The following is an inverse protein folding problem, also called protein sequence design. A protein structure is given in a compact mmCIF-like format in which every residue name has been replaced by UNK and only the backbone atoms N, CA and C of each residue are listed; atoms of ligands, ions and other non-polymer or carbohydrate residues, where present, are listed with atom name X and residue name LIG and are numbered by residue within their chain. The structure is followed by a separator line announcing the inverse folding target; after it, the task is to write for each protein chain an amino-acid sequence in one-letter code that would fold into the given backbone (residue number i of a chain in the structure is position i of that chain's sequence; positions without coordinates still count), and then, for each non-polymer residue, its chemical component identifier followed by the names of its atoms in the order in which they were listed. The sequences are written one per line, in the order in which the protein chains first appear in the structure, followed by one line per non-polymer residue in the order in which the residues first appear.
data_IF_554263707960
#
_entry.id   IF_554263707960
#
_cell.length_a   1.000
_cell.length_b   1.000
_cell.length_c   1.000
_cell.angle_alpha   90.00
_cell.angle_beta   90.00
_cell.angle_gamma   90.00
#
_symmetry.space_group_name_H-M   'P 1'
#
loop_
_entity.id
_entity.type
_entity.pdbx_description
1 polymer ?
#
# COMPACT_ATOMS: atom_id res chain seq x y z
N UNK A 1 -27.42 12.08 48.28
CA UNK A 1 -27.58 11.72 46.60
C UNK A 1 -27.61 10.18 46.88
N UNK A 2 -28.43 9.68 46.01
CA UNK A 2 -28.96 8.10 45.86
C UNK A 2 -27.88 7.48 44.82
N UNK A 3 -27.34 6.34 45.52
CA UNK A 3 -26.41 5.47 44.21
C UNK A 3 -27.12 4.55 43.70
N UNK A 4 -27.35 4.59 42.53
CA UNK A 4 -27.68 3.83 41.45
C UNK A 4 -26.89 2.24 41.47
N UNK A 5 -27.72 1.41 41.88
CA UNK A 5 -26.80 -0.61 41.52
C UNK A 5 -27.15 -0.42 40.20
N UNK A 6 -26.15 -0.87 39.35
CA UNK A 6 -26.03 -2.18 38.58
C UNK A 6 -26.86 -2.68 38.22
N UNK A 7 -27.63 -2.58 36.85
CA UNK A 7 -28.59 -4.01 36.47
C UNK A 7 -27.93 -5.04 35.99
N UNK A 8 -28.14 -6.41 36.51
CA UNK A 8 -26.97 -7.48 35.59
C UNK A 8 -28.09 -7.91 35.08
N UNK A 9 -27.91 -8.08 33.73
CA UNK A 9 -28.91 -8.99 32.85
C UNK A 9 -28.48 -9.77 33.14
N UNK A 10 -29.50 -11.18 33.04
CA UNK A 10 -29.27 -13.00 32.81
C UNK A 10 -28.69 -13.61 31.46
N UNK A 11 -27.78 -14.23 31.56
CA UNK A 11 -26.94 -15.12 30.68
C UNK A 11 -28.43 -16.01 30.23
N UNK A 12 -28.14 -16.08 28.78
CA UNK A 12 -29.36 -17.24 27.95
C UNK A 12 -28.41 -19.14 28.26
N UNK A 13 -29.96 -19.32 28.45
CA UNK A 13 -30.09 -20.69 28.45
C UNK A 13 -29.36 -21.75 27.63
N UNK A 14 -28.42 -22.53 27.92
CA UNK A 14 -28.29 -23.27 27.23
C UNK A 14 -28.85 -24.76 26.83
N UNK A 15 -29.51 -24.43 25.79
CA UNK A 15 -30.46 -25.94 25.52
C UNK A 15 -29.46 -27.00 24.63
N UNK A 16 -29.10 -28.17 25.19
CA UNK A 16 -28.67 -29.33 24.46
C UNK A 16 -29.87 -29.66 23.42
N UNK A 17 -29.28 -29.96 22.40
CA UNK A 17 -29.91 -30.06 21.26
C UNK A 17 -29.41 -31.78 20.90
N UNK A 18 -29.97 -33.40 20.75
CA UNK A 18 -29.86 -34.08 20.72
C UNK A 18 -29.32 -34.38 19.23
N UNK A 19 -28.41 -35.67 19.30
CA UNK A 19 -27.85 -36.16 18.26
C UNK A 19 -28.79 -37.10 17.48
N UNK A 20 -29.22 -36.65 16.17
CA UNK A 20 -29.40 -37.57 14.86
C UNK A 20 -28.99 -38.21 14.02
N UNK A 21 -29.12 -39.25 13.25
CA UNK A 21 -27.89 -40.38 12.65
C UNK A 21 -27.82 -39.58 11.16
N UNK A 22 -26.25 -39.39 10.93
CA UNK A 22 -25.71 -39.52 10.01
C UNK A 22 -25.69 -40.15 8.61
N UNK A 23 -26.16 -39.18 7.13
CA UNK A 23 -26.07 -39.63 5.96
C UNK A 23 -25.02 -39.14 4.72
N UNK A 24 -24.73 -39.67 4.50
CA UNK A 24 -23.66 -39.64 3.72
C UNK A 24 -23.76 -39.07 2.15
N UNK A 25 -23.44 -37.86 2.17
CA UNK A 25 -23.39 -37.10 0.98
C UNK A 25 -22.93 -36.03 1.02
N UNK A 26 -21.59 -36.01 0.18
CA UNK A 26 -20.57 -35.21 -0.06
C UNK A 26 -21.41 -33.76 -1.24
N UNK A 27 -21.55 -32.43 -0.57
CA UNK A 27 -21.47 -31.34 -1.46
C UNK A 27 -21.04 -30.32 -0.57
N UNK A 28 -19.78 -30.71 -0.90
CA UNK A 28 -19.00 -29.14 -0.93
C UNK A 28 -19.59 -28.05 -0.59
N UNK A 29 -20.33 -27.39 -0.11
CA UNK A 29 -20.54 -25.77 -0.27
C UNK A 29 -19.62 -25.23 -0.20
N UNK A 30 -19.47 -23.65 -1.55
CA UNK A 30 -18.75 -22.72 -1.48
C UNK A 30 -18.63 -21.81 0.01
N UNK A 31 -17.47 -21.92 -0.10
CA UNK A 31 -17.95 -21.00 1.85
C UNK A 31 -17.32 -19.75 1.06
N UNK A 32 -18.32 -18.77 1.12
CA UNK A 32 -18.32 -17.14 0.99
C UNK A 32 -16.75 -16.59 1.99
N UNK A 33 -16.18 -16.24 1.19
CA UNK A 33 -15.29 -15.67 1.54
C UNK A 33 -13.61 -15.59 1.33
N UNK A 34 -13.45 -16.72 0.15
CA UNK A 34 -12.15 -16.74 -0.85
C UNK A 34 -11.67 -16.05 -1.29
N UNK A 35 -10.86 -15.59 -0.63
CA UNK A 35 -9.98 -13.94 -1.76
C UNK A 35 -10.01 -14.52 -3.45
N UNK A 36 -9.99 -13.32 -4.09
CA UNK A 36 -9.68 -13.67 -5.32
C UNK A 36 -8.76 -14.63 -5.77
N UNK A 37 -7.52 -14.39 -5.02
CA UNK A 37 -6.11 -15.08 -5.06
C UNK A 37 -6.32 -16.75 -5.26
N UNK A 38 -7.10 -17.16 -5.17
CA UNK A 38 -7.78 -18.95 -5.22
C UNK A 38 -8.27 -18.78 -6.40
N UNK A 39 -8.69 -18.48 -7.38
CA UNK A 39 -8.95 -18.17 -8.73
C UNK A 39 -7.68 -18.71 -9.81
N UNK A 40 -6.17 -18.12 -9.55
CA UNK A 40 -5.40 -18.59 -10.05
C UNK A 40 -4.61 -19.98 -10.10
N UNK A 41 -5.15 -20.14 -8.77
CA UNK A 41 -4.02 -21.63 -8.43
C UNK A 41 -4.86 -23.42 -8.96
N UNK A 42 -6.13 -22.85 -9.78
CA UNK A 42 -7.05 -24.15 -10.34
C UNK A 42 -6.24 -24.71 -11.56
N UNK A 43 -5.26 -25.02 -11.62
CA UNK A 43 -4.74 -25.05 -12.98
C UNK A 43 -2.94 -25.97 -12.71
N UNK A 44 -3.00 -26.52 -12.18
CA UNK A 44 -1.77 -27.03 -10.62
C UNK A 44 -2.46 -28.46 -10.86
N UNK A 45 -2.69 -29.25 -11.79
CA UNK A 45 -2.97 -30.30 -11.61
C UNK A 45 -2.57 -31.44 -13.09
N UNK A 46 -1.52 -32.16 -13.07
CA UNK A 46 -1.10 -32.99 -13.73
C UNK A 46 0.02 -32.73 -15.06
N UNK A 47 0.44 -32.46 -15.27
CA UNK A 47 1.51 -32.78 -16.21
C UNK A 47 1.95 -31.49 -17.70
N UNK A 48 2.83 -31.23 -17.80
CA UNK A 48 3.26 -30.27 -18.83
C UNK A 48 3.55 -29.03 -18.44
N UNK A 49 4.80 -28.57 -18.76
CA UNK A 49 5.67 -27.68 -18.11
C UNK A 49 5.11 -26.89 -19.67
N UNK A 50 4.34 -25.90 -19.89
CA UNK A 50 3.84 -24.85 -20.68
C UNK A 50 4.06 -23.17 -19.92
N UNK A 51 4.98 -22.89 -19.97
CA UNK A 51 5.41 -21.47 -19.86
C UNK A 51 4.33 -20.64 -20.33
N UNK A 52 3.47 -20.02 -19.51
CA UNK A 52 2.77 -18.80 -19.95
C UNK A 52 3.80 -17.96 -20.14
N UNK A 53 3.91 -17.36 -21.75
CA UNK A 53 4.36 -16.55 -22.06
C UNK A 53 3.95 -15.38 -21.85
N UNK A 54 3.98 -14.86 -20.57
CA UNK A 54 3.69 -13.15 -20.53
C UNK A 54 3.95 -12.17 -21.23
N UNK A 55 2.74 -11.74 -22.02
CA UNK A 55 2.86 -10.35 -23.33
C UNK A 55 2.90 -9.59 -22.36
N UNK A 56 3.96 -8.82 -22.09
CA UNK A 56 4.23 -7.66 -21.56
C UNK A 56 5.49 -7.70 -21.31
N UNK A 57 6.96 -7.12 -21.31
CA UNK A 57 7.91 -6.28 -21.37
C UNK A 57 7.85 -5.81 -20.17
N UNK A 58 7.51 -6.59 -18.86
CA UNK A 58 7.80 -6.19 -17.39
C UNK A 58 8.91 -6.57 -16.89
N UNK A 59 9.35 -5.79 -16.12
CA UNK A 59 10.34 -6.56 -15.25
C UNK A 59 10.30 -7.34 -14.25
N UNK A 60 10.87 -8.68 -14.41
CA UNK A 60 10.66 -9.45 -13.73
C UNK A 60 10.51 -9.04 -12.14
N UNK A 61 10.00 -9.99 -11.59
CA UNK A 61 8.64 -9.54 -10.51
C UNK A 61 9.91 -8.96 -9.30
N UNK A 62 11.18 -9.66 -9.31
CA UNK A 62 12.48 -9.65 -8.50
C UNK A 62 13.05 -8.31 -8.78
N UNK A 63 13.16 -7.70 -9.96
CA UNK A 63 13.97 -6.59 -10.45
C UNK A 63 13.37 -5.49 -10.43
N UNK A 64 11.72 -5.53 -9.89
CA UNK A 64 11.01 -4.16 -9.90
C UNK A 64 11.25 -3.50 -8.58
N UNK A 65 11.43 -2.09 -8.46
CA UNK A 65 11.70 -0.74 -7.47
C UNK A 65 11.15 -1.44 -6.04
N UNK A 66 9.95 -1.98 -6.04
CA UNK A 66 9.20 -2.20 -4.91
C UNK A 66 9.53 -3.45 -4.48
N UNK A 67 9.74 -4.36 -5.17
CA UNK A 67 10.94 -5.66 -4.67
C UNK A 67 12.08 -5.20 -4.25
N UNK A 68 12.95 -4.74 -5.07
CA UNK A 68 14.74 -4.46 -5.24
C UNK A 68 14.94 -3.56 -4.04
N UNK A 69 14.33 -2.95 -3.75
CA UNK A 69 14.16 -1.79 -2.70
C UNK A 69 14.21 -1.72 -1.32
N UNK A 70 12.73 -2.59 -1.22
CA UNK A 70 11.67 -2.56 -0.45
C UNK A 70 12.90 -3.72 1.04
N UNK A 71 12.74 -2.82 2.19
CA UNK A 71 13.47 -3.33 3.55
C UNK A 71 12.59 -4.64 3.93
N UNK A 72 13.68 -5.91 4.16
CA UNK A 72 13.22 -6.86 4.64
C UNK A 72 12.00 -6.72 5.91
N UNK A 73 11.31 -7.29 5.62
CA UNK A 73 10.09 -7.70 6.85
C UNK A 73 9.16 -8.67 6.90
N UNK A 74 9.01 -9.58 8.04
CA UNK A 74 8.90 -10.67 8.72
C UNK A 74 7.67 -10.85 9.59
N UNK A 75 6.30 -11.44 9.50
CA UNK A 75 5.55 -11.38 9.87
C UNK A 75 5.14 -12.98 10.30
N UNK A 76 5.80 -13.82 11.23
CA UNK A 76 5.91 -14.89 11.25
C UNK A 76 4.32 -15.29 12.14
N UNK A 77 3.80 -14.35 12.71
CA UNK A 77 2.47 -14.95 13.53
C UNK A 77 1.07 -14.28 12.40
N UNK A 78 1.93 -13.99 11.33
CA UNK A 78 0.29 -13.59 10.19
C UNK A 78 -0.75 -12.80 10.93
N UNK A 79 0.12 -11.28 12.14
CA UNK A 79 -0.73 -10.63 12.41
C UNK A 79 -1.38 -9.47 11.66
N UNK A 80 -2.59 -8.94 11.75
CA UNK A 80 -2.59 -8.16 10.94
C UNK A 80 -1.65 -6.66 11.21
N UNK A 81 -1.49 -6.15 9.57
CA UNK A 81 -0.52 -5.25 9.54
C UNK A 81 -0.54 -3.93 9.67
N UNK A 82 0.15 -2.79 10.21
CA UNK A 82 -0.07 -1.55 9.72
C UNK A 82 0.88 -1.00 9.24
N UNK A 83 0.97 -0.24 8.13
CA UNK A 83 2.51 0.85 8.09
C UNK A 83 2.11 2.35 8.23
N UNK A 84 3.15 2.80 8.51
CA UNK A 84 3.40 4.04 9.15
C UNK A 84 4.14 4.49 7.94
N UNK A 85 3.81 5.93 7.25
CA UNK A 85 4.04 6.68 6.50
C UNK A 85 4.59 8.01 6.59
N UNK A 86 5.43 8.42 7.23
CA UNK A 86 5.94 9.73 7.60
C UNK A 86 6.28 10.77 6.38
N UNK A 87 5.57 12.12 6.03
CA UNK A 87 5.81 13.07 5.21
C UNK A 87 6.93 13.77 5.28
N UNK A 88 8.21 13.68 4.87
CA UNK A 88 9.01 14.83 4.68
C UNK A 88 8.44 15.94 3.70
N UNK A 89 8.19 17.28 4.15
CA UNK A 89 7.74 18.08 3.53
C UNK A 89 9.32 19.41 3.44
N UNK A 90 10.28 19.28 4.36
CA UNK A 90 11.78 19.76 4.22
C UNK A 90 11.45 20.54 5.34
N UNK A 91 11.95 19.12 6.52
CA UNK A 91 11.80 19.16 8.07
C UNK A 91 13.88 19.46 7.88
N UNK A 92 14.15 19.89 9.10
CA UNK A 92 15.43 19.55 9.30
C UNK A 92 16.07 17.92 9.93
N UNK A 93 16.91 17.66 8.95
CA UNK A 93 17.02 16.12 9.32
C UNK A 93 18.00 15.92 10.27
N UNK A 94 19.03 17.03 10.32
CA UNK A 94 19.92 17.19 11.24
C UNK A 94 19.61 17.55 12.67
N UNK A 95 18.22 17.77 12.57
CA UNK A 95 17.48 18.02 14.07
C UNK A 95 17.44 17.15 15.16
N UNK A 96 17.42 17.38 16.36
CA UNK A 96 17.96 15.89 17.57
C UNK A 96 16.42 15.81 17.97
N UNK A 97 15.45 16.58 17.41
CA UNK A 97 14.36 16.55 18.19
C UNK A 97 13.37 15.79 17.11
N UNK A 98 13.55 16.07 15.91
CA UNK A 98 12.65 15.58 14.75
C UNK A 98 13.09 15.13 13.69
N UNK A 99 14.37 15.18 13.41
CA UNK A 99 15.16 14.88 12.46
C UNK A 99 16.09 12.94 12.71
N UNK A 100 16.75 13.14 11.61
CA UNK A 100 17.00 11.50 11.80
C UNK A 100 17.88 11.04 12.91
N UNK A 101 18.34 11.35 13.94
CA UNK A 101 18.79 11.16 15.28
C UNK A 101 17.60 10.58 16.07
N UNK A 102 16.71 11.15 15.83
CA UNK A 102 15.11 10.84 17.12
C UNK A 102 14.67 9.69 16.54
N UNK A 103 14.76 9.36 15.25
CA UNK A 103 14.32 8.42 14.29
C UNK A 103 14.82 7.04 14.74
N UNK A 104 16.20 6.42 14.94
CA UNK A 104 17.10 5.92 15.36
C UNK A 104 16.38 5.00 16.37
N UNK A 105 15.67 5.94 17.59
CA UNK A 105 14.73 5.91 18.64
C UNK A 105 13.50 4.81 18.78
N UNK A 106 12.53 4.88 17.41
CA UNK A 106 11.52 4.26 16.88
C UNK A 106 11.90 2.58 16.89
N UNK A 107 10.96 1.94 17.87
CA UNK A 107 11.19 0.97 17.81
C UNK A 107 10.65 -0.47 17.00
N UNK A 108 9.88 0.47 15.72
CA UNK A 108 9.35 -0.44 14.82
C UNK A 108 9.55 0.03 13.09
N UNK A 109 9.50 -0.78 12.11
CA UNK A 109 9.87 0.50 10.95
C UNK A 109 8.77 1.16 10.64
N UNK A 110 9.08 1.95 9.91
CA UNK A 110 8.39 3.57 9.28
C UNK A 110 8.65 3.43 8.00
N UNK A 111 8.11 4.29 7.08
CA UNK A 111 8.71 4.78 5.75
C UNK A 111 8.50 5.99 5.54
N UNK A 112 9.60 6.78 4.87
CA UNK A 112 9.56 8.15 4.22
C UNK A 112 8.57 8.18 2.95
N UNK A 113 7.85 9.18 3.16
CA UNK A 113 7.59 10.16 1.39
C UNK A 113 8.04 11.33 1.38
N UNK A 114 9.31 11.60 0.72
CA UNK A 114 9.83 12.79 0.37
C UNK A 114 8.82 13.61 -0.44
N UNK A 115 8.82 14.83 -0.44
CA UNK A 115 8.21 15.85 -1.12
C UNK A 115 9.08 16.19 -2.40
N UNK A 116 8.79 15.65 -3.78
CA UNK A 116 9.46 15.42 -5.09
C UNK A 116 9.82 16.94 -5.53
N UNK A 117 9.14 18.18 -4.92
CA UNK A 117 9.28 19.49 -5.08
C UNK A 117 10.19 20.14 -4.61
N UNK A 118 10.92 19.59 -3.40
CA UNK A 118 12.03 19.93 -2.58
C UNK A 118 13.58 19.90 -3.13
N UNK A 119 14.34 21.44 -3.19
CA UNK A 119 15.43 20.83 -3.95
C UNK A 119 16.61 20.08 -3.98
N UNK A 120 16.39 19.31 -2.58
CA UNK A 120 17.43 18.73 -1.78
C UNK A 120 17.10 17.15 -1.77
N UNK A 121 15.79 16.69 -2.79
CA UNK A 121 14.75 15.60 -2.33
C UNK A 121 15.71 14.17 -2.63
N UNK A 122 16.37 14.11 -3.52
CA UNK A 122 17.42 13.41 -3.88
C UNK A 122 17.99 12.65 -2.81
N UNK A 123 18.66 13.97 -2.11
CA UNK A 123 19.83 14.05 -0.63
C UNK A 123 19.23 12.97 0.40
N UNK A 124 17.74 13.63 0.35
CA UNK A 124 16.90 13.30 1.05
C UNK A 124 16.65 11.71 1.25
N UNK A 125 15.78 11.32 -0.32
CA UNK A 125 15.97 9.73 0.02
C UNK A 125 17.14 9.34 0.24
N UNK A 126 18.53 9.57 -0.42
CA UNK A 126 19.65 8.86 0.01
C UNK A 126 19.69 8.55 1.79
N UNK A 127 20.20 9.69 2.26
CA UNK A 127 19.87 9.73 3.65
C UNK A 127 19.00 8.61 4.56
N UNK A 128 17.03 8.94 3.87
CA UNK A 128 16.58 7.83 4.66
C UNK A 128 17.12 6.41 4.41
N UNK A 129 17.40 6.46 3.13
CA UNK A 129 17.87 4.67 2.57
C UNK A 129 19.01 4.26 3.10
N UNK A 130 19.85 5.23 3.65
CA UNK A 130 21.20 5.00 4.82
C UNK A 130 20.69 4.69 5.82
N UNK A 131 19.94 4.98 6.44
CA UNK A 131 19.57 4.37 7.57
C UNK A 131 18.30 2.91 7.37
N UNK A 132 18.47 2.48 6.59
CA UNK A 132 17.71 2.04 6.51
C UNK A 132 16.00 1.79 5.89
N UNK A 133 15.43 3.04 6.31
CA UNK A 133 14.05 2.92 5.90
C UNK A 133 13.31 3.38 4.01
N UNK A 134 12.24 2.30 4.15
CA UNK A 134 11.49 2.71 2.75
C UNK A 134 11.40 3.77 2.46
N UNK A 135 11.78 4.81 0.80
CA UNK A 135 10.95 5.69 0.87
C UNK A 135 10.45 5.34 -0.51
N UNK A 136 9.42 6.38 0.07
CA UNK A 136 8.39 6.63 -1.20
C UNK A 136 8.52 8.40 -1.88
N UNK A 137 8.53 8.82 -3.00
CA UNK A 137 8.17 10.11 -3.84
C UNK A 137 6.49 10.30 -3.27
N UNK A 138 6.93 11.86 -2.77
CA UNK A 138 5.29 12.56 -2.34
C UNK A 138 5.70 13.02 -3.74
N UNK A 139 4.25 12.93 -4.58
CA UNK A 139 4.14 13.96 -5.96
C UNK A 139 2.82 14.94 -5.98
N UNK A 140 2.42 15.76 -6.28
CA UNK A 140 1.51 16.24 -6.28
C UNK A 140 0.88 17.25 -7.20
N UNK A 141 0.15 16.70 -8.49
CA UNK A 141 -0.20 17.37 -9.37
C UNK A 141 -1.30 18.47 -9.09
N UNK A 142 -1.00 19.45 -10.50
CA UNK A 142 -1.92 21.10 -10.05
C UNK A 142 -3.37 20.81 -10.31
N UNK A 143 -4.13 21.94 -9.95
CA UNK A 143 -5.29 21.69 -10.33
C UNK A 143 -5.82 21.60 -11.63
N UNK A 144 -6.78 20.59 -12.42
CA UNK A 144 -6.71 20.40 -13.98
C UNK A 144 -5.51 20.15 -14.39
N UNK A 145 -4.70 19.66 -13.85
CA UNK A 145 -3.82 18.48 -14.65
C UNK A 145 -4.31 17.50 -15.80
N UNK A 146 -3.04 17.63 -16.64
CA UNK A 146 -3.47 16.61 -17.72
C UNK A 146 -2.83 15.35 -17.72
N UNK A 147 -3.18 14.04 -18.43
CA UNK A 147 -2.01 12.91 -18.93
C UNK A 147 -0.50 13.70 -18.73
N UNK A 148 -0.31 14.75 -20.45
CA UNK A 148 1.01 14.96 -20.06
C UNK A 148 1.60 15.85 -18.81
N UNK A 149 1.29 16.35 -17.82
CA UNK A 149 1.40 17.04 -16.70
C UNK A 149 1.67 15.52 -15.57
N UNK A 150 1.07 14.98 -15.84
CA UNK A 150 1.05 13.51 -14.73
C UNK A 150 2.82 12.68 -15.04
N UNK A 151 2.51 12.58 -16.71
CA UNK A 151 4.06 11.71 -17.68
C UNK A 151 4.93 12.44 -16.80
N UNK A 152 5.31 13.69 -17.09
CA UNK A 152 6.23 15.23 -16.68
C UNK A 152 6.54 14.88 -15.45
N UNK A 153 6.10 15.13 -14.12
CA UNK A 153 5.98 15.02 -13.12
C UNK A 153 6.36 13.53 -12.21
N UNK A 154 5.97 12.52 -12.51
CA UNK A 154 6.16 11.07 -12.36
C UNK A 154 7.67 10.86 -13.22
N UNK A 155 7.96 11.37 -14.11
CA UNK A 155 9.07 11.46 -15.25
C UNK A 155 10.18 11.81 -13.75
N UNK A 156 9.98 12.90 -13.43
CA UNK A 156 11.00 13.69 -13.06
C UNK A 156 11.25 13.05 -11.47
N UNK A 157 9.99 12.81 -10.77
CA UNK A 157 9.80 11.95 -9.63
C UNK A 157 10.82 10.36 -9.48
N UNK A 158 10.97 9.33 -10.47
CA UNK A 158 11.14 8.30 -10.69
C UNK A 158 12.90 8.44 -11.05
N UNK A 159 12.78 9.59 -12.10
CA UNK A 159 14.51 9.31 -12.54
C UNK A 159 15.25 10.06 -11.28
N UNK A 160 14.42 11.26 -10.92
CA UNK A 160 15.33 11.91 -9.68
C UNK A 160 15.86 11.28 -7.92
N UNK A 161 14.95 10.53 -7.96
CA UNK A 161 15.08 9.73 -6.75
C UNK A 161 15.31 8.26 -6.80
N UNK A 162 16.03 7.73 -7.01
CA UNK A 162 16.37 6.54 -7.33
C UNK A 162 16.36 5.72 -5.87
N UNK A 163 15.93 4.06 -5.44
CA UNK A 163 15.86 3.70 -4.56
C UNK A 163 14.38 3.64 -4.11
N UNK A 164 13.45 4.76 -4.29
CA UNK A 164 12.32 4.42 -4.42
C UNK A 164 11.75 3.28 -4.14
N UNK A 165 10.76 2.91 -3.06
CA UNK A 165 9.97 1.74 -3.50
C UNK A 165 8.60 2.01 -4.44
N UNK A 166 7.88 3.37 -4.37
CA UNK A 166 6.77 3.43 -4.82
C UNK A 166 6.58 5.42 -4.71
N UNK A 167 5.49 5.77 -4.83
CA UNK A 167 4.97 7.14 -5.20
C UNK A 167 3.71 7.12 -4.32
N UNK A 168 3.56 8.34 -3.26
CA UNK A 168 2.68 8.73 -2.10
C UNK A 168 1.89 9.88 -2.93
N UNK A 169 0.65 9.86 -3.31
CA UNK A 169 0.19 11.11 -3.74
C UNK A 169 0.20 11.93 -2.51
N UNK A 170 0.14 12.88 -2.74
CA UNK A 170 0.23 14.80 -1.91
C UNK A 170 -0.96 15.20 -1.38
N UNK A 171 -1.35 15.53 -0.32
CA UNK A 171 -1.91 16.05 0.40
C UNK A 171 -2.64 17.50 -0.31
N UNK A 172 -2.57 17.67 -1.66
CA UNK A 172 -2.73 18.85 -2.52
C UNK A 172 -3.97 18.51 -3.48
N UNK A 173 -4.00 18.55 -4.90
CA UNK A 173 -5.14 18.03 -5.50
C UNK A 173 -4.69 16.82 -6.33
N UNK A 174 -3.98 16.55 -5.99
CA UNK A 174 -3.21 15.04 -5.95
C UNK A 174 -3.50 14.03 -7.45
N UNK A 175 -3.13 12.94 -7.33
CA UNK A 175 -3.16 11.91 -8.95
C UNK A 175 -4.43 11.70 -9.16
N UNK A 176 -5.48 11.88 -8.62
CA UNK A 176 -6.78 11.36 -8.62
C UNK A 176 -7.57 12.44 -9.62
N UNK A 177 -7.08 13.33 -9.65
CA UNK A 177 -7.70 14.71 -10.52
C UNK A 177 -8.76 14.25 -11.61
N UNK A 178 -8.93 13.70 -12.35
CA UNK A 178 -9.69 13.09 -13.62
C UNK A 178 -8.83 11.60 -13.63
N UNK A 179 -10.31 10.86 -14.66
CA UNK A 179 -9.90 9.14 -14.83
C UNK A 179 -8.61 9.71 -15.45
N UNK A 180 -8.06 9.92 -16.53
CA UNK A 180 -7.43 10.25 -17.70
C UNK A 180 -5.91 10.08 -16.63
N UNK A 181 -5.56 11.12 -16.05
CA UNK A 181 -4.49 10.87 -14.95
C UNK A 181 -4.07 9.91 -14.18
N UNK A 182 -5.35 9.50 -14.18
CA UNK A 182 -5.22 8.44 -12.74
C UNK A 182 -4.51 7.15 -13.50
N UNK A 183 -5.00 6.96 -15.00
CA UNK A 183 -5.15 5.54 -16.06
C UNK A 183 -3.71 6.28 -15.94
N UNK A 184 -2.82 7.45 -16.62
CA UNK A 184 -1.70 7.26 -17.17
C UNK A 184 -0.83 7.50 -15.78
N UNK A 185 -0.63 8.08 -14.56
CA UNK A 185 -0.06 7.19 -13.49
C UNK A 185 0.05 6.16 -12.92
N UNK A 186 -0.96 4.81 -13.51
CA UNK A 186 -1.35 3.74 -13.05
C UNK A 186 -0.37 3.11 -14.36
N UNK A 187 -0.19 3.53 -15.52
CA UNK A 187 0.44 2.55 -16.89
C UNK A 187 1.55 3.31 -16.45
N UNK A 188 1.99 4.30 -16.00
CA UNK A 188 3.92 4.41 -15.80
C UNK A 188 4.38 3.57 -14.59
N UNK A 189 3.43 3.96 -13.46
CA UNK A 189 3.83 2.81 -12.21
C UNK A 189 4.08 1.61 -12.61
N UNK A 190 3.29 0.59 -13.49
CA UNK A 190 3.18 -0.87 -13.76
C UNK A 190 4.16 -0.78 -14.69
N UNK A 191 4.96 0.42 -16.01
CA UNK A 191 5.89 0.17 -16.34
C UNK A 191 7.49 0.05 -15.76
N UNK A 192 7.19 1.07 -15.13
CA UNK A 192 8.43 1.23 -13.85
C UNK A 192 8.80 0.29 -12.58
N UNK A 193 7.48 -0.73 -12.55
CA UNK A 193 7.37 -1.30 -10.63
C UNK A 193 7.31 -1.30 -9.86
N UNK A 194 7.03 0.40 -9.88
CA UNK A 194 7.36 1.33 -8.47
C UNK A 194 5.57 0.77 -7.83
N UNK A 195 5.44 0.83 -6.38
CA UNK A 195 3.92 0.81 -5.70
C UNK A 195 3.46 2.18 -5.81
N UNK A 196 1.80 2.34 -5.14
CA UNK A 196 1.20 3.41 -4.97
C UNK A 196 0.41 3.68 -3.78
N UNK A 197 0.56 4.55 -3.14
CA UNK A 197 -0.26 4.77 -2.12
C UNK A 197 -1.05 6.21 -2.80
N UNK A 198 -2.37 6.33 -2.21
CA UNK A 198 -3.24 7.05 -2.07
C UNK A 198 -3.96 7.82 -1.62
N UNK A 199 -4.12 9.31 -1.20
CA UNK A 199 -4.84 9.56 -0.61
C UNK A 199 -6.59 8.94 -0.31
N UNK A 200 -7.33 9.07 0.63
CA UNK A 200 -8.26 8.52 0.66
C UNK A 200 -8.92 9.60 0.61
N UNK A 201 -9.51 9.87 -1.08
CA UNK A 201 -10.60 11.19 -1.55
C UNK A 201 -11.35 10.76 -2.70
N UNK A 202 -12.74 10.81 -1.70
CA UNK A 202 -14.33 10.32 -2.97
C UNK A 202 -13.84 8.71 -3.10
N UNK A 203 -14.08 8.12 -4.08
CA UNK A 203 -14.53 6.69 -4.38
C UNK A 203 -13.14 6.03 -4.12
N UNK A 204 -12.04 6.15 -4.00
CA UNK A 204 -10.96 5.64 -4.08
C UNK A 204 -10.67 4.47 -5.11
N UNK A 205 -11.15 5.59 -6.31
CA UNK A 205 -11.19 3.87 -7.49
C UNK A 205 -9.78 3.62 -8.06
N UNK A 206 -8.81 4.24 -8.09
CA UNK A 206 -7.37 4.70 -8.32
C UNK A 206 -6.65 3.38 -7.89
N UNK A 207 -6.70 3.24 -6.52
CA UNK A 207 -6.24 1.83 -5.71
C UNK A 207 -6.47 0.62 -6.57
N UNK A 208 -8.22 0.99 -6.65
CA UNK A 208 -8.72 -0.81 -7.34
C UNK A 208 -7.99 -0.87 -8.63
N UNK A 209 -7.96 0.03 -9.43
CA UNK A 209 -7.55 0.23 -10.70
C UNK A 209 -6.28 0.17 -11.28
N UNK A 210 -5.05 0.77 -10.62
CA UNK A 210 -3.75 0.21 -10.21
C UNK A 210 -3.62 -1.40 -9.54
N UNK A 211 -4.51 -1.41 -8.69
CA UNK A 211 -3.99 -3.34 -8.59
C UNK A 211 -4.37 -4.28 -9.71
N UNK A 212 -5.82 -3.96 -9.97
CA UNK A 212 -5.90 -4.61 -11.26
C UNK A 212 -5.22 -4.91 -12.39
N UNK A 213 -4.42 -3.69 -12.36
CA UNK A 213 -3.32 -3.97 -13.56
C UNK A 213 -2.50 -4.15 -13.20
N UNK A 214 -1.84 -4.74 -11.84
CA UNK A 214 -0.83 -5.26 -11.56
C UNK A 214 0.12 -4.22 -10.90
N UNK A 215 0.25 -3.08 -10.37
CA UNK A 215 0.72 -2.12 -9.68
C UNK A 215 0.00 -2.63 -8.30
N UNK A 216 1.09 -2.68 -7.04
CA UNK A 216 1.02 -2.80 -6.03
C UNK A 216 0.26 -1.38 -5.22
N UNK A 217 -1.18 -1.20 -4.81
CA UNK A 217 -1.64 0.10 -4.53
C UNK A 217 -2.15 -0.28 -3.04
N UNK A 218 -2.28 0.90 -2.40
CA UNK A 218 -3.52 1.11 -1.11
C UNK A 218 -3.69 2.34 -0.73
N UNK A 219 -5.03 2.68 -0.31
CA UNK A 219 -5.44 4.26 0.49
C UNK A 219 -4.40 4.33 1.63
N UNK A 220 -4.63 5.31 1.81
CA UNK A 220 -3.93 6.07 3.06
C UNK A 220 -5.36 5.49 3.94
N UNK A 221 -5.31 4.65 5.00
CA UNK A 221 -6.32 4.58 5.74
C UNK A 221 -6.32 5.52 6.76
N UNK A 222 -5.61 6.48 7.52
CA UNK A 222 -5.93 7.48 8.17
C UNK A 222 -5.00 8.45 8.17
N UNK A 223 -4.74 9.42 8.26
CA UNK A 223 -4.27 10.69 8.25
C UNK A 223 -4.13 10.94 9.88
N UNK A 224 -2.98 11.08 10.28
CA UNK A 224 -2.82 11.77 11.89
C UNK A 224 -2.65 13.18 12.37
N UNK A 225 -2.08 13.87 10.89
CA UNK A 225 -2.17 15.20 11.09
C UNK A 225 -3.39 16.18 11.11
N UNK A 226 -4.35 15.56 10.24
CA UNK A 226 -5.43 15.71 10.15
C UNK A 226 -6.13 15.77 11.35
N UNK A 227 -6.76 17.38 11.77
CA UNK A 227 -7.94 17.53 13.01
C UNK A 227 -9.77 17.00 12.31
#
# INVERSE_FOLDING_TARGET
VPVVKPRVLPAPDSRTASVGPSVPGTAVRPRIGTPANSLINRTAGADGVESVTQIGSGVARGDQPISRYAQPFENPEALPLMSIVLMDTGADLDAAEIGLPALSSVPYPVSFAVDVSLPDAADRVARYRAEGFDVLAMVNLPQGAQPTDAEVTMSVALNGMPEIVGVLEGTGEGLQGSREVADQVTRILQASGHGLVTQNKGLNSMPKLALKEGVPAAPVFRDFDSE
#
